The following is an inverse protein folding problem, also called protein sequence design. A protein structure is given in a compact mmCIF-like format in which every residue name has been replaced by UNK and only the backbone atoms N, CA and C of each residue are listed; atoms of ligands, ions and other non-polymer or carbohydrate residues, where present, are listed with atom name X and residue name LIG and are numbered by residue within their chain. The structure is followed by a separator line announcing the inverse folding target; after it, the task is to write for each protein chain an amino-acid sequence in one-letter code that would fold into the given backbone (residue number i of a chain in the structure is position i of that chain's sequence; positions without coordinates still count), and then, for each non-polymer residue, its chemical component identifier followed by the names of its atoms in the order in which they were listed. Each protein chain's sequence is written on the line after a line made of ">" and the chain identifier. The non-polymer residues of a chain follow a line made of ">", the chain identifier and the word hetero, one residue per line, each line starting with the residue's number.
data_IF_955485109211
#
_entry.id   IF_955485109211
#
_cell.length_a   1.000
_cell.length_b   1.000
_cell.length_c   1.000
_cell.angle_alpha   90.00
_cell.angle_beta   90.00
_cell.angle_gamma   90.00
#
_symmetry.space_group_name_H-M   'P 1'
#
loop_
_entity.id
_entity.type
_entity.pdbx_description
1 polymer ?
#
# COMPACT_ATOMS: atom_id res chain seq x y z
N UNK A 1 29.38 -1.95 65.97
CA UNK A 1 28.11 -1.71 64.62
C UNK A 1 28.39 -0.27 64.52
N UNK A 2 29.01 -0.21 63.79
CA UNK A 2 29.57 1.35 63.45
C UNK A 2 28.61 2.15 62.18
N UNK A 3 28.30 3.45 62.56
CA UNK A 3 27.36 4.61 62.05
C UNK A 3 28.19 4.82 60.43
N UNK A 4 28.88 3.96 59.86
CA UNK A 4 29.35 4.51 58.67
C UNK A 4 29.03 3.66 57.32
N UNK A 5 28.01 2.56 57.83
CA UNK A 5 26.88 1.56 56.44
C UNK A 5 25.81 2.44 56.37
N UNK A 6 25.12 3.09 56.79
CA UNK A 6 23.65 3.92 57.09
C UNK A 6 24.00 4.86 56.32
N UNK A 7 24.68 5.71 55.30
CA UNK A 7 25.09 7.00 55.05
C UNK A 7 25.34 6.02 53.19
N UNK A 8 24.77 4.46 52.97
CA UNK A 8 24.72 4.55 51.42
C UNK A 8 23.56 4.61 51.04
N UNK A 9 22.33 4.64 51.53
CA UNK A 9 21.09 4.33 51.01
C UNK A 9 20.44 5.25 50.42
N UNK A 10 20.89 6.91 50.33
CA UNK A 10 20.09 7.65 50.37
C UNK A 10 20.69 8.71 49.33
N UNK A 11 20.63 8.29 48.49
CA UNK A 11 21.85 8.83 47.34
C UNK A 11 20.86 8.18 45.70
N UNK A 12 20.07 7.83 44.94
CA UNK A 12 19.68 9.22 44.10
C UNK A 12 17.86 9.15 43.93
N UNK A 13 17.35 9.36 43.97
CA UNK A 13 16.02 10.64 43.53
C UNK A 13 15.34 9.64 42.31
N UNK A 14 14.37 9.17 43.00
CA UNK A 14 13.34 8.86 41.62
C UNK A 14 12.47 9.97 40.99
N UNK A 15 13.68 9.92 39.88
CA UNK A 15 13.20 10.78 38.34
C UNK A 15 11.99 10.34 37.98
N UNK A 16 10.70 10.51 38.55
CA UNK A 16 9.87 10.35 37.80
C UNK A 16 9.92 11.16 36.55
N UNK A 17 10.73 10.55 35.42
CA UNK A 17 10.39 11.06 33.93
C UNK A 17 9.32 11.13 33.52
N UNK A 18 8.45 12.55 33.37
CA UNK A 18 6.99 12.30 32.81
C UNK A 18 7.42 12.23 31.32
N UNK A 19 7.52 11.04 30.88
CA UNK A 19 7.25 11.49 29.27
C UNK A 19 6.32 11.99 28.85
N UNK A 20 7.16 13.34 28.57
CA UNK A 20 5.61 14.13 27.54
C UNK A 20 5.56 13.48 26.71
N UNK A 21 4.58 12.41 26.20
CA UNK A 21 4.22 12.12 24.70
C UNK A 21 4.63 13.57 23.97
N UNK A 22 5.49 13.87 23.49
CA UNK A 22 5.51 14.63 22.73
C UNK A 22 5.25 13.60 21.16
N UNK A 23 3.93 13.84 21.19
CA UNK A 23 3.39 13.44 19.80
C UNK A 23 4.09 14.37 18.39
N UNK A 24 5.32 14.11 18.37
CA UNK A 24 5.95 14.42 17.03
C UNK A 24 5.92 13.41 15.98
N UNK A 25 5.54 13.78 15.02
CA UNK A 25 5.68 13.06 13.92
C UNK A 25 6.81 12.70 12.79
N UNK A 26 7.88 12.11 13.43
CA UNK A 26 8.94 12.13 13.01
C UNK A 26 9.76 10.49 13.89
N UNK A 27 9.58 9.90 12.69
CA UNK A 27 10.12 8.34 13.20
C UNK A 27 10.25 7.86 11.59
N UNK A 28 11.21 6.47 11.29
CA UNK A 28 12.17 6.48 10.59
C UNK A 28 11.45 5.28 9.58
N UNK A 29 9.94 5.82 9.06
CA UNK A 29 9.59 4.75 8.63
C UNK A 29 9.39 4.72 6.77
N UNK A 30 10.56 4.87 6.46
CA UNK A 30 10.92 4.98 5.03
C UNK A 30 10.84 5.92 4.26
N UNK A 31 9.98 6.95 5.10
CA UNK A 31 9.21 8.21 4.70
C UNK A 31 7.98 7.93 3.91
N UNK A 32 7.12 7.10 4.65
CA UNK A 32 5.44 6.72 4.69
C UNK A 32 5.15 7.23 6.01
N UNK A 33 3.99 7.51 5.97
CA UNK A 33 3.33 8.66 7.03
C UNK A 33 2.91 7.73 8.26
N UNK A 34 3.20 6.70 7.66
CA UNK A 34 2.53 5.11 9.07
C UNK A 34 3.38 4.22 8.95
N UNK A 35 3.34 3.30 9.70
CA UNK A 35 4.60 2.01 9.74
C UNK A 35 3.73 0.99 8.66
N UNK A 36 4.52 0.45 8.54
CA UNK A 36 4.64 -0.37 7.24
C UNK A 36 4.15 -2.06 8.08
N UNK A 37 2.79 -2.49 7.68
CA UNK A 37 2.67 -3.90 8.46
C UNK A 37 2.83 -4.73 6.82
N UNK A 38 2.88 -5.92 7.02
CA UNK A 38 2.61 -7.17 5.99
C UNK A 38 1.29 -7.53 5.68
N UNK A 39 1.04 -7.28 4.67
CA UNK A 39 -0.21 -7.69 4.22
C UNK A 39 -0.51 -8.87 4.31
N UNK A 40 -1.70 -9.64 5.07
CA UNK A 40 -2.15 -10.42 5.44
C UNK A 40 -4.01 -10.82 4.30
N UNK A 41 -3.62 -12.22 3.55
CA UNK A 41 -4.54 -12.62 2.79
C UNK A 41 -5.35 -13.54 3.63
N UNK A 42 -6.43 -13.41 3.77
CA UNK A 42 -7.31 -14.73 4.23
C UNK A 42 -8.22 -14.49 2.92
N UNK A 43 -8.45 -15.27 1.35
CA UNK A 43 -8.85 -14.99 0.45
C UNK A 43 -9.25 -16.57 0.45
N UNK A 44 -10.48 -16.60 -0.55
CA UNK A 44 -10.91 -17.62 -1.10
C UNK A 44 -10.23 -17.58 -3.09
N UNK A 45 -9.25 -18.83 -3.14
CA UNK A 45 -9.10 -18.33 -4.79
C UNK A 45 -9.15 -20.07 -5.30
N UNK A 46 -10.27 -19.80 -6.05
CA UNK A 46 -10.10 -20.94 -7.33
C UNK A 46 -11.18 -21.99 -6.04
N UNK A 47 -12.20 -21.29 -5.47
CA UNK A 47 -12.93 -21.92 -4.36
C UNK A 47 -12.44 -22.60 -2.94
N UNK A 48 -10.92 -22.49 -3.16
CA UNK A 48 -10.20 -22.72 -2.00
C UNK A 48 -9.52 -21.99 -1.10
N UNK A 49 -9.68 -22.09 0.23
CA UNK A 49 -9.78 -21.14 1.31
C UNK A 49 -7.99 -20.92 1.75
N UNK A 50 -7.28 -19.57 1.21
CA UNK A 50 -5.93 -19.65 1.47
C UNK A 50 -5.10 -18.51 2.12
N UNK A 51 -4.42 -18.73 2.86
CA UNK A 51 -3.66 -17.70 4.01
C UNK A 51 -2.17 -17.47 3.45
N UNK A 52 -1.90 -16.26 2.68
CA UNK A 52 -0.72 -15.61 2.56
C UNK A 52 -0.29 -15.00 3.06
N UNK A 53 0.94 -13.95 2.47
CA UNK A 53 1.29 -12.61 3.10
C UNK A 53 2.17 -12.29 2.28
N UNK A 54 2.26 -10.81 2.47
CA UNK A 54 3.36 -10.03 0.96
C UNK A 54 2.30 -9.27 0.37
N UNK A 55 2.87 -8.68 -0.50
CA UNK A 55 1.92 -8.36 -2.00
C UNK A 55 1.23 -9.35 -2.65
N UNK A 56 -0.20 -8.60 -3.01
CA UNK A 56 -1.06 -9.30 -3.59
C UNK A 56 -0.36 -10.56 -4.43
N UNK A 57 0.64 -9.74 -5.23
CA UNK A 57 1.39 -10.63 -6.31
C UNK A 57 2.01 -11.97 -5.87
N UNK A 58 2.59 -11.55 -4.85
CA UNK A 58 3.12 -12.47 -3.90
C UNK A 58 2.80 -13.69 -3.26
N UNK A 59 1.48 -13.42 -2.82
CA UNK A 59 0.06 -14.89 -2.18
C UNK A 59 -0.53 -15.21 -3.42
N UNK A 60 -0.26 -14.81 -4.76
CA UNK A 60 -1.12 -15.92 -5.65
C UNK A 60 0.56 -16.83 -6.18
N UNK A 61 1.31 -15.91 -6.42
CA UNK A 61 2.68 -16.91 -6.39
C UNK A 61 2.79 -18.36 -5.14
N UNK A 62 2.37 -17.50 -3.81
CA UNK A 62 2.32 -19.26 -2.77
C UNK A 62 1.14 -20.20 -3.22
N UNK A 63 0.25 -19.05 -3.74
CA UNK A 63 -1.35 -20.31 -4.31
C UNK A 63 -0.61 -21.42 -5.43
N UNK A 64 -0.17 -20.43 -6.40
CA UNK A 64 0.71 -21.14 -7.40
C UNK A 64 1.39 -22.61 -7.32
N UNK A 65 2.40 -22.11 -5.99
CA UNK A 65 3.45 -23.14 -5.71
C UNK A 65 2.65 -24.63 -4.78
N UNK A 66 1.80 -23.84 -4.14
CA UNK A 66 0.81 -25.05 -3.56
C UNK A 66 -0.46 -26.02 -4.36
N UNK A 67 -0.62 -25.27 -5.48
CA UNK A 67 -1.65 -25.39 -6.83
C UNK A 67 -0.93 -25.33 -7.60
N UNK A 68 -0.25 -25.98 -7.88
CA UNK A 68 -0.04 -26.29 -9.92
C UNK A 68 -0.90 -26.32 -10.46
N UNK A 69 -2.40 -26.77 -10.61
CA UNK A 69 -2.92 -26.74 -11.81
C UNK A 69 -3.50 -25.62 -12.23
N UNK A 70 -3.85 -24.77 -10.77
CA UNK A 70 -4.15 -23.70 -11.11
C UNK A 70 -3.04 -22.75 -11.69
N UNK A 71 -3.67 -21.97 -13.11
CA UNK A 71 -3.39 -21.29 -13.90
C UNK A 71 -3.84 -19.57 -13.35
N UNK A 72 -2.73 -18.91 -13.35
CA UNK A 72 -3.60 -17.23 -13.07
C UNK A 72 -3.78 -17.42 -14.17
N UNK A 73 -5.15 -16.31 -14.16
CA UNK A 73 -5.78 -15.63 -15.48
C UNK A 73 -4.65 -14.70 -16.21
N UNK A 74 -4.86 -15.37 -16.97
CA UNK A 74 -3.65 -15.11 -18.45
C UNK A 74 -3.31 -12.77 -18.05
N UNK A 75 -4.51 -12.42 -17.67
CA UNK A 75 -4.36 -10.94 -17.27
C UNK A 75 -4.04 -10.46 -16.12
N UNK A 76 -3.41 -11.16 -15.20
CA UNK A 76 -3.01 -11.35 -14.00
C UNK A 76 -1.53 -11.22 -13.87
N UNK A 77 -0.92 -12.15 -15.21
CA UNK A 77 0.26 -12.74 -15.72
C UNK A 77 1.33 -11.82 -15.68
N UNK A 78 2.44 -11.67 -15.39
CA UNK A 78 3.06 -9.58 -15.12
C UNK A 78 3.84 -10.11 -16.99
N UNK A 79 3.54 -10.78 -17.24
CA UNK A 79 3.40 -10.31 -19.04
C UNK A 79 2.28 -9.95 -19.85
N UNK A 80 1.16 -10.37 -19.19
CA UNK A 80 0.18 -9.77 -20.11
C UNK A 80 -0.33 -8.47 -19.35
N UNK A 81 -0.19 -7.88 -18.43
CA UNK A 81 -0.71 -6.24 -17.66
C UNK A 81 -0.37 -5.34 -18.85
N UNK A 82 0.99 -5.87 -19.16
CA UNK A 82 1.71 -4.94 -20.68
C UNK A 82 0.92 -5.00 -22.05
N UNK A 83 0.56 -5.95 -22.23
CA UNK A 83 -0.53 -6.17 -23.85
C UNK A 83 -1.93 -5.79 -23.83
N UNK A 84 -2.38 -5.22 -22.08
CA UNK A 84 -4.13 -4.81 -22.34
C UNK A 84 -3.87 -3.37 -22.32
N UNK A 85 -2.76 -2.49 -22.07
CA UNK A 85 -2.28 -1.11 -22.65
C UNK A 85 -3.20 -1.16 -24.24
N UNK A 86 -3.68 -2.09 -24.60
CA UNK A 86 -3.79 -2.18 -26.51
C UNK A 86 -5.37 -2.30 -26.58
N UNK A 87 -5.86 -2.49 -25.55
CA UNK A 87 -6.83 -2.99 -26.30
C UNK A 87 -8.39 -2.22 -24.38
N UNK A 88 -7.94 -1.68 -23.80
CA UNK A 88 -8.93 -0.82 -23.27
C UNK A 88 -9.61 0.73 -24.03
N UNK A 89 -9.17 0.41 -24.92
CA UNK A 89 -9.45 1.89 -25.75
C UNK A 89 -11.12 1.21 -25.89
N UNK A 90 -11.31 0.37 -26.07
CA UNK A 90 -12.72 -0.50 -26.59
C UNK A 90 -13.54 -1.33 -25.65
N UNK A 91 -13.29 -1.02 -24.41
CA UNK A 91 -14.64 -1.95 -23.06
C UNK A 91 -15.13 -1.84 -21.92
N UNK A 92 -15.58 -0.48 -22.42
CA UNK A 92 -16.92 -0.56 -20.87
C UNK A 92 -17.80 -1.67 -21.28
N UNK A 93 -17.27 -2.70 -20.15
CA UNK A 93 -18.09 -3.94 -19.66
C UNK A 93 -18.72 -3.69 -18.49
N UNK A 94 -19.65 -3.05 -18.15
CA UNK A 94 -20.45 -2.93 -17.37
C UNK A 94 -21.22 -3.87 -16.53
N UNK A 95 -20.25 -4.28 -15.15
CA UNK A 95 -19.82 -5.04 -14.09
C UNK A 95 -20.67 -3.78 -13.14
N UNK A 96 -21.96 -4.14 -12.59
CA UNK A 96 -22.46 -3.33 -11.77
C UNK A 96 -21.61 -3.21 -10.43
N UNK A 97 -20.53 -2.35 -10.48
CA UNK A 97 -19.92 -1.91 -9.15
C UNK A 97 -21.17 -1.08 -8.87
N UNK A 98 -21.49 -1.45 -7.25
CA UNK A 98 -22.03 -0.79 -6.26
C UNK A 98 -21.31 0.26 -6.22
N UNK A 99 -21.26 1.30 -7.14
CA UNK A 99 -20.93 2.68 -6.65
C UNK A 99 -20.62 3.28 -5.83
N UNK A 100 -19.24 2.91 -5.42
CA UNK A 100 -18.54 3.13 -4.11
C UNK A 100 -18.69 4.81 -4.43
N UNK A 101 -18.82 5.37 -3.04
CA UNK A 101 -19.43 7.09 -3.15
C UNK A 101 -18.13 7.62 -3.21
N UNK A 102 -17.85 8.93 -3.95
CA UNK A 102 -16.56 8.96 -4.64
C UNK A 102 -16.23 9.74 -3.49
N UNK A 103 -15.06 8.99 -2.73
CA UNK A 103 -14.51 9.75 -1.43
C UNK A 103 -13.00 10.20 -1.72
N UNK A 104 -12.58 9.67 -3.13
CA UNK A 104 -11.09 10.57 -3.78
C UNK A 104 -11.07 12.12 -3.23
N UNK A 105 -10.16 12.34 -2.96
CA UNK A 105 -9.61 13.98 -2.89
C UNK A 105 -8.64 14.54 -3.71
N UNK A 106 -7.87 14.83 -2.44
CA UNK A 106 -6.78 15.67 -2.85
C UNK A 106 -5.55 14.71 -3.50
N UNK A 107 -4.36 14.65 -4.60
CA UNK A 107 -4.03 14.33 -5.23
C UNK A 107 -2.62 15.46 -5.37
N UNK A 108 -1.61 14.91 -4.77
CA UNK A 108 -0.35 15.05 -4.51
C UNK A 108 0.72 14.79 -5.43
N UNK A 109 1.91 15.31 -5.81
CA UNK A 109 2.59 14.62 -7.30
C UNK A 109 3.78 14.76 -6.45
N UNK A 110 4.60 13.37 -7.50
CA UNK A 110 6.32 14.04 -6.77
C UNK A 110 7.12 14.59 -7.77
N UNK A 111 8.40 15.36 -7.08
CA UNK A 111 8.44 15.65 -6.07
C UNK A 111 7.89 16.67 -5.38
N UNK A 112 7.50 16.19 -3.97
CA UNK A 112 6.80 16.95 -3.05
C UNK A 112 8.08 16.83 -2.10
N UNK A 113 8.18 18.46 -1.49
CA UNK A 113 9.89 18.92 -0.44
C UNK A 113 8.95 18.25 0.33
N UNK A 114 8.22 18.21 0.87
CA UNK A 114 7.64 17.45 2.36
C UNK A 114 7.80 16.01 2.25
N UNK A 115 8.47 15.19 1.56
CA UNK A 115 7.99 13.54 1.43
C UNK A 115 9.42 13.53 0.52
N UNK A 116 10.59 12.45 1.02
CA UNK A 116 12.07 12.16 0.01
C UNK A 116 11.34 10.87 -0.76
N UNK A 117 10.14 10.73 -0.90
CA UNK A 117 10.26 9.47 -2.04
C UNK A 117 11.28 9.41 -3.27
N UNK A 118 10.99 8.53 -3.97
CA UNK A 118 12.14 8.28 -5.22
C UNK A 118 10.67 7.94 -5.90
N UNK A 119 10.35 8.56 -7.18
CA UNK A 119 9.59 8.16 -8.24
C UNK A 119 9.38 6.96 -8.49
N UNK A 120 8.56 5.90 -9.53
CA UNK A 120 8.67 4.57 -9.54
C UNK A 120 8.38 4.82 -11.05
N UNK A 121 8.82 3.61 -11.97
CA UNK A 121 8.46 3.62 -13.31
C UNK A 121 6.96 3.88 -13.81
N UNK A 122 6.82 4.49 -14.68
CA UNK A 122 4.87 4.47 -15.13
C UNK A 122 4.77 3.28 -15.48
N UNK A 123 5.34 2.28 -16.15
CA UNK A 123 5.43 1.32 -16.59
C UNK A 123 4.80 0.01 -16.00
N UNK A 124 5.85 -0.03 -14.36
CA UNK A 124 5.43 -0.74 -12.96
C UNK A 124 4.06 0.19 -12.45
N UNK A 125 4.12 0.66 -12.42
CA UNK A 125 2.88 1.64 -12.16
C UNK A 125 1.19 0.88 -12.67
N UNK A 126 1.21 1.07 -14.13
CA UNK A 126 0.60 0.21 -15.07
C UNK A 126 0.00 -1.33 -14.83
N UNK A 127 1.52 -1.98 -14.99
CA UNK A 127 1.26 -3.43 -14.05
C UNK A 127 0.33 -3.89 -13.50
N UNK A 128 1.02 -2.68 -12.22
CA UNK A 128 -0.05 -3.00 -10.49
C UNK A 128 -1.36 -2.53 -11.09
N UNK A 129 -1.90 -1.61 -11.62
CA UNK A 129 -2.98 -0.97 -11.54
C UNK A 129 -4.22 -2.34 -12.45
N UNK A 130 -2.99 -2.27 -13.37
CA UNK A 130 -4.22 -3.75 -14.21
C UNK A 130 -4.35 -5.25 -13.43
N UNK A 131 -3.31 -5.46 -12.83
CA UNK A 131 -3.43 -6.44 -12.35
C UNK A 131 -4.40 -6.69 -10.81
N UNK A 132 -4.42 -5.26 -10.10
CA UNK A 132 -5.57 -4.97 -8.98
C UNK A 132 -6.96 -5.10 -9.85
N UNK A 133 -7.23 -4.34 -11.44
CA UNK A 133 -8.37 -4.73 -11.50
C UNK A 133 -8.62 -6.20 -11.78
N UNK A 134 -7.74 -7.23 -11.93
CA UNK A 134 -8.27 -8.33 -12.01
C UNK A 134 -8.40 -9.59 -10.72
N UNK A 135 -7.72 -8.86 -9.64
CA UNK A 135 -7.50 -9.81 -8.45
C UNK A 135 -9.22 -10.12 -8.09
N UNK A 136 -9.35 -11.43 -7.60
CA UNK A 136 -10.36 -12.21 -7.02
C UNK A 136 -9.78 -13.10 -5.93
N UNK A 137 -10.98 -12.48 -4.97
CA UNK A 137 -11.90 -11.70 -5.01
C UNK A 137 -11.66 -10.40 -4.93
N UNK A 138 -12.21 -9.06 -5.34
CA UNK A 138 -11.58 -7.78 -5.25
C UNK A 138 -12.21 -7.18 -3.81
N UNK A 139 -11.28 -7.32 -2.79
CA UNK A 139 -11.38 -7.59 -1.31
C UNK A 139 -10.14 -7.31 -0.65
N UNK A 140 -9.72 -6.21 -0.78
CA UNK A 140 -8.68 -5.76 0.70
C UNK A 140 -8.47 -5.39 1.46
N UNK A 141 -7.94 -5.70 2.21
CA UNK A 141 -8.37 -5.50 3.98
C UNK A 141 -6.78 -4.54 4.13
N UNK A 142 -6.86 -3.51 4.92
CA UNK A 142 -5.99 -2.22 5.74
C UNK A 142 -6.82 -2.36 7.01
N UNK A 143 -5.13 -2.55 7.86
CA UNK A 143 -5.31 -2.40 9.14
C UNK A 143 -5.19 -1.35 9.93
N UNK A 144 -5.76 -0.75 10.68
CA UNK A 144 -5.94 0.30 11.49
C UNK A 144 -4.21 1.06 11.74
N UNK A 145 -4.16 2.20 11.69
CA UNK A 145 -2.88 3.08 11.84
C UNK A 145 -1.76 2.55 10.95
N UNK A 146 -1.83 2.01 9.94
CA UNK A 146 -0.58 1.07 8.58
C UNK A 146 -1.07 1.83 7.32
N UNK A 147 0.85 1.81 7.07
CA UNK A 147 0.48 1.73 5.66
C UNK A 147 0.63 0.03 5.44
N UNK A 148 0.24 -0.36 4.05
CA UNK A 148 0.91 -1.57 3.45
C UNK A 148 1.09 -1.77 1.73
N UNK A 149 1.89 -2.01 1.40
CA UNK A 149 2.57 -2.15 0.15
C UNK A 149 1.38 -3.14 -0.63
N UNK A 150 0.73 -2.83 -1.33
CA UNK A 150 -0.74 -3.45 -1.84
C UNK A 150 -0.16 -4.23 -3.06
N UNK A 151 1.07 -3.55 -4.13
CA UNK A 151 1.00 -4.34 -5.54
C UNK A 151 2.56 -3.67 -5.28
N UNK A 152 3.53 -4.50 -6.20
CA UNK A 152 4.95 -3.95 -6.75
C UNK A 152 5.05 -4.91 -7.62
N UNK A 153 5.60 -3.98 -9.00
CA UNK A 153 5.95 -4.54 -9.96
C UNK A 153 6.89 -3.53 -10.63
N UNK A 154 8.29 -4.14 -11.09
CA UNK A 154 9.55 -3.40 -11.81
C UNK A 154 9.92 -1.96 -10.82
N UNK A 155 9.90 -2.56 -9.80
CA UNK A 155 10.57 -1.43 -8.34
C UNK A 155 9.41 -0.33 -8.37
N UNK A 156 8.42 -0.27 -8.81
CA UNK A 156 6.80 0.63 -8.69
C UNK A 156 6.22 0.09 -7.87
N UNK A 157 5.65 0.83 -6.54
CA UNK A 157 5.53 0.25 -5.66
C UNK A 157 3.95 1.30 -5.87
N UNK A 158 2.60 0.89 -5.33
CA UNK A 158 1.46 0.98 -4.56
C UNK A 158 1.30 1.09 -3.23
N UNK A 159 1.11 1.70 -2.54
CA UNK A 159 0.81 1.78 -0.76
C UNK A 159 -0.47 2.12 -0.14
N UNK A 160 -0.98 1.56 0.47
CA UNK A 160 -1.93 2.07 0.59
C UNK A 160 -2.28 2.38 2.51
N UNK A 161 -2.31 3.68 3.20
CA UNK A 161 -2.16 3.98 4.45
C UNK A 161 -3.15 4.30 4.94
N UNK A 162 -4.13 3.45 5.66
CA UNK A 162 -5.56 4.09 6.91
C UNK A 162 -5.35 4.26 7.69
N UNK A 163 -5.43 5.72 7.90
CA UNK A 163 -5.65 6.32 9.39
C UNK A 163 -6.69 6.54 10.12
N UNK A 164 -7.01 5.49 9.65
CA UNK A 164 -8.56 5.22 11.17
C UNK A 164 -8.30 4.06 11.87
N UNK A 165 -8.67 4.59 12.85
CA UNK A 165 -8.75 3.62 13.92
C UNK A 165 -9.36 2.53 14.13
N UNK A 166 -10.14 2.45 13.06
CA UNK A 166 -10.94 0.81 12.55
C UNK A 166 -9.93 0.09 11.27
N UNK A 167 -9.74 -1.36 11.38
CA UNK A 167 -9.30 -1.66 9.69
C UNK A 167 -10.38 -1.30 9.03
N UNK A 168 -10.35 -0.91 7.47
CA UNK A 168 -10.78 -0.53 6.38
C UNK A 168 -10.81 -1.89 5.67
N UNK A 169 -11.78 -2.32 4.88
CA UNK A 169 -12.08 -2.94 3.40
C UNK A 169 -13.24 -2.63 2.49
N UNK A 170 -11.98 -2.37 1.33
CA UNK A 170 -12.24 -1.50 0.31
C UNK A 170 -11.91 -2.72 -1.12
N UNK A 171 -12.04 -2.45 -2.18
CA UNK A 171 -12.47 -3.13 -3.86
C UNK A 171 -10.71 -2.90 -4.01
N UNK A 172 -10.22 -3.85 -3.99
CA UNK A 172 -8.20 -3.33 -4.52
C UNK A 172 -8.29 -3.01 -5.72
N UNK A 173 -9.14 -3.20 -6.70
CA UNK A 173 -9.74 -2.33 -8.12
C UNK A 173 -9.51 -0.95 -7.97
N UNK A 174 -10.30 -0.73 -6.95
CA UNK A 174 -10.59 0.46 -6.53
C UNK A 174 -9.54 1.59 -5.75
N UNK A 175 -8.74 0.75 -5.19
CA UNK A 175 -7.40 1.44 -5.05
C UNK A 175 -6.46 1.48 -6.50
N UNK A 176 -6.42 0.69 -7.23
CA UNK A 176 -5.65 0.64 -8.32
C UNK A 176 -6.24 2.11 -9.19
N UNK A 177 -7.54 2.75 -9.23
CA UNK A 177 -8.28 3.48 -9.81
C UNK A 177 -7.32 4.68 -8.98
N UNK A 178 -7.04 4.72 -8.00
CA UNK A 178 -6.05 6.48 -7.47
C UNK A 178 -4.88 6.04 -8.15
N UNK A 179 -4.07 5.03 -8.15
CA UNK A 179 -2.48 5.10 -8.55
C UNK A 179 -2.85 5.43 -10.13
N UNK A 180 -4.14 5.19 -11.02
CA UNK A 180 -3.96 5.64 -12.48
C UNK A 180 -4.28 6.96 -12.09
N UNK A 181 -5.22 7.79 -11.47
CA UNK A 181 -5.71 9.36 -11.20
C UNK A 181 -4.31 10.19 -10.86
N UNK A 182 -3.32 9.49 -10.20
CA UNK A 182 -1.78 9.93 -9.83
C UNK A 182 -1.15 9.77 -11.33
N UNK A 183 -0.97 8.49 -12.07
CA UNK A 183 -0.28 8.64 -13.55
C UNK A 183 -0.80 9.53 -13.85
N UNK A 184 -2.42 9.99 -14.03
CA UNK A 184 -2.62 11.04 -14.78
C UNK A 184 -3.12 12.56 -14.96
N UNK A 185 -2.76 12.90 -13.55
CA UNK A 185 -2.90 13.53 -13.06
C UNK A 185 -1.37 14.46 -12.17
N UNK A 186 -0.25 13.30 -12.14
CA UNK A 186 0.91 14.08 -12.02
C UNK A 186 2.21 13.76 -13.20
N UNK A 187 1.53 14.60 -14.53
CA UNK A 187 3.04 14.51 -15.44
C UNK A 187 3.93 14.64 -15.23
N UNK A 188 4.57 15.55 -14.28
CA UNK A 188 6.19 16.04 -14.25
C UNK A 188 6.78 15.41 -14.80
N UNK A 189 7.09 13.93 -14.85
CA UNK A 189 8.66 13.11 -15.01
C UNK A 189 8.05 12.06 -16.35
N UNK A 190 6.60 12.25 -16.80
CA UNK A 190 6.09 11.09 -17.73
C UNK A 190 7.50 11.24 -19.40
N UNK A 191 7.74 12.40 -19.14
CA UNK A 191 8.70 12.21 -20.39
C UNK A 191 9.57 11.41 -20.63
N UNK A 192 9.54 10.79 -18.86
CA UNK A 192 10.88 10.42 -19.08
C UNK A 192 10.59 9.01 -18.70
N UNK A 193 9.70 8.69 -18.25
CA UNK A 193 8.53 7.02 -18.14
C UNK A 193 8.96 6.92 -16.47
N UNK A 194 8.54 7.91 -15.44
CA UNK A 194 8.58 8.27 -14.17
C UNK A 194 7.53 8.43 -13.56
N UNK A 195 6.55 8.26 -12.51
CA UNK A 195 5.69 9.14 -12.49
C UNK A 195 5.52 8.32 -10.59
N UNK A 196 4.90 9.72 -9.59
CA UNK A 196 4.35 9.22 -8.07
C UNK A 196 4.12 10.21 -8.07
N UNK A 197 3.64 10.31 -6.43
CA UNK A 197 2.41 10.58 -6.10
C UNK A 197 1.47 10.23 -4.68
N UNK A 198 0.95 10.52 -4.14
CA UNK A 198 -0.24 10.73 -3.16
C UNK A 198 -1.63 11.04 -3.51
N UNK A 199 -2.91 10.32 -3.61
CA UNK A 199 -3.96 10.67 -3.37
C UNK A 199 -4.81 10.18 -1.98
N UNK A 200 -5.54 11.10 -1.62
CA UNK A 200 -6.07 11.35 -0.11
C UNK A 200 -7.56 11.04 -0.45
N UNK A 201 -8.36 10.04 0.31
CA UNK A 201 -9.49 9.77 0.59
C UNK A 201 -10.57 10.05 2.04
N UNK A 202 -11.19 11.08 1.68
CA UNK A 202 -12.42 11.68 2.96
C UNK A 202 -12.53 10.84 3.56
N UNK A 203 -12.78 9.36 3.74
CA UNK A 203 -12.72 8.01 4.77
C UNK A 203 -12.14 7.53 5.22
N UNK A 204 -10.55 8.59 5.67
CA UNK A 204 -9.50 8.43 6.19
C UNK A 204 -8.08 7.41 5.76
N UNK A 205 -7.83 7.29 4.52
CA UNK A 205 -6.63 6.58 3.77
C UNK A 205 -6.15 7.44 2.93
N UNK A 206 -5.25 7.01 2.17
CA UNK A 206 -4.39 7.71 1.15
C UNK A 206 -3.84 6.72 0.59
N UNK A 207 -3.57 6.77 -0.81
CA UNK A 207 -2.53 6.20 -1.76
C UNK A 207 -1.44 6.17 -2.44
N UNK A 208 -0.41 5.52 -2.27
CA UNK A 208 0.68 6.25 -2.73
C UNK A 208 1.55 5.52 -3.69
N UNK A 209 1.84 6.06 -4.72
CA UNK A 209 2.77 5.47 -5.87
C UNK A 209 4.09 6.19 -5.43
N UNK A 210 5.12 5.24 -5.39
CA UNK A 210 6.71 5.64 -5.04
C UNK A 210 7.24 4.40 -6.10
N UNK A 211 8.03 4.63 -6.26
CA UNK A 211 9.46 3.72 -6.17
C UNK A 211 10.23 2.85 -4.86
N UNK A 212 9.88 1.80 -5.38
CA UNK A 212 10.40 0.36 -3.59
C UNK A 212 10.96 -0.68 -4.42
N UNK A 213 11.62 -1.41 -3.81
CA UNK A 213 11.95 -2.55 -4.26
C UNK A 213 10.68 -3.34 -3.94
N UNK A 214 10.86 -4.38 -5.43
CA UNK A 214 9.98 -5.66 -4.83
C UNK A 214 10.74 -7.14 -4.29
#
# INVERSE_FOLDING_TARGET
>A
MNLLTILLLLVCLATKVLSTTTSHLSGPYDGLPLPVEPMEFNLTIDGTPFAGHGTIQQVYAQYTTSHPSFKLPEYLSLGAALALKAKNDRVQGTVAAEVEKRGKSSVFCLPNPQVQWVMAPESGVWQNINFLRGVQPDLCRFAARSCRKLACANSASIFVCNWNDSTLWRACSYMGSYAEDIINRCPQYRSVGYVGGQEDDTDGYSVIVRGDPC
#
